data_IF_314933605365
#
_entry.id   IF_314933605365
#
_cell.length_a   1.000
_cell.length_b   1.000
_cell.length_c   1.000
_cell.angle_alpha   90.00
_cell.angle_beta   90.00
_cell.angle_gamma   90.00
#
_symmetry.space_group_name_H-M   'P 1'
#
loop_
_entity.id
_entity.type
_entity.pdbx_description
1 polymer ?
#
# COMPACT_ATOMS: atom_id res chain seq x y z
N UNK A 1 -20.96 -9.59 1.96
CA UNK A 1 -19.97 -8.59 1.33
C UNK A 1 -19.68 -8.82 -0.33
N UNK A 2 -20.09 -7.73 -0.94
CA UNK A 2 -20.41 -7.89 -2.26
C UNK A 2 -18.44 -8.16 -2.84
N UNK A 3 -18.07 -9.17 -3.18
CA UNK A 3 -16.87 -9.55 -3.62
C UNK A 3 -16.43 -8.71 -4.83
N UNK A 4 -17.31 -7.75 -5.70
CA UNK A 4 -17.22 -7.45 -6.54
C UNK A 4 -16.86 -5.76 -6.90
N UNK A 5 -16.37 -5.20 -5.43
CA UNK A 5 -15.62 -3.96 -5.10
C UNK A 5 -14.31 -3.56 -5.58
N UNK A 6 -13.60 -2.96 -6.85
CA UNK A 6 -12.66 -2.52 -6.94
C UNK A 6 -11.95 -1.24 -5.96
N UNK A 7 -11.52 -0.95 -4.79
CA UNK A 7 -11.24 0.14 -4.20
C UNK A 7 -9.65 0.68 -4.21
N UNK A 8 -9.58 1.62 -3.72
CA UNK A 8 -7.90 2.94 -3.53
C UNK A 8 -7.85 2.42 -2.05
N UNK A 9 -6.85 1.68 -2.00
CA UNK A 9 -5.75 1.48 -0.72
C UNK A 9 -5.32 2.31 -0.67
N UNK A 10 -5.16 3.70 -0.20
CA UNK A 10 -4.65 4.99 -0.05
C UNK A 10 -3.95 4.77 1.89
N UNK A 11 -2.21 4.57 0.98
CA UNK A 11 -1.48 4.77 2.54
C UNK A 11 -1.09 5.55 2.54
N UNK A 12 -1.25 6.65 3.14
CA UNK A 12 -0.48 8.12 4.14
C UNK A 12 1.02 7.61 4.24
N UNK A 13 2.00 8.74 3.50
CA UNK A 13 3.28 8.65 3.86
C UNK A 13 3.47 10.08 4.12
N UNK A 14 4.55 9.91 5.38
CA UNK A 14 4.96 11.35 6.01
C UNK A 14 6.18 11.30 5.71
N UNK A 15 6.81 11.92 4.65
CA UNK A 15 8.17 12.26 4.56
C UNK A 15 8.15 13.79 5.70
N UNK A 16 10.25 13.13 6.58
CA UNK A 16 10.79 14.39 7.02
C UNK A 16 11.10 15.74 6.37
N UNK A 17 11.33 14.99 5.10
CA UNK A 17 11.79 16.64 4.58
C UNK A 17 11.73 16.26 2.75
N UNK A 18 11.06 16.83 1.60
CA UNK A 18 11.07 16.93 0.91
C UNK A 18 9.56 16.40 0.01
N UNK A 19 9.47 16.37 -0.97
CA UNK A 19 8.58 16.15 -1.95
C UNK A 19 8.34 14.72 -2.22
N UNK A 20 7.48 13.52 -1.62
CA UNK A 20 8.05 11.96 -1.24
C UNK A 20 7.93 11.64 -2.73
N UNK A 21 6.43 12.58 -3.61
CA UNK A 21 5.70 12.32 -4.55
C UNK A 21 6.73 12.23 -6.21
N UNK A 22 7.59 12.79 -5.88
CA UNK A 22 9.15 12.49 -7.08
C UNK A 22 9.79 11.61 -7.12
N UNK A 23 9.53 10.59 -6.26
CA UNK A 23 10.42 9.01 -5.93
C UNK A 23 9.32 7.87 -6.63
N UNK A 24 9.52 7.08 -7.28
CA UNK A 24 9.08 5.47 -7.74
C UNK A 24 8.55 5.04 -6.15
N UNK A 25 6.95 4.33 -6.18
CA UNK A 25 6.74 3.79 -4.90
C UNK A 25 6.31 2.68 -5.09
N UNK A 26 6.24 1.82 -4.12
CA UNK A 26 5.71 0.42 -4.52
C UNK A 26 4.83 0.23 -2.68
N UNK A 27 3.78 -1.08 -3.23
CA UNK A 27 3.15 -1.43 -2.28
C UNK A 27 3.33 -2.92 -2.19
N UNK A 28 3.19 -3.26 -1.15
CA UNK A 28 2.79 -4.66 -0.50
C UNK A 28 1.83 -4.82 0.49
N UNK A 29 0.77 -5.40 -0.10
CA UNK A 29 0.11 -6.15 1.23
C UNK A 29 -0.26 -6.95 1.29
N UNK A 30 -0.03 -7.43 2.77
CA UNK A 30 0.25 -8.59 3.73
C UNK A 30 -0.98 -8.60 4.79
N UNK A 31 -0.80 -10.00 5.38
CA UNK A 31 -1.31 -10.51 6.50
C UNK A 31 -0.11 -9.95 7.35
N UNK A 32 -0.83 -9.11 8.84
CA UNK A 32 -0.12 -8.62 9.56
C UNK A 32 1.45 -9.68 10.42
N UNK A 33 0.69 -10.39 10.48
CA UNK A 33 2.26 -11.52 10.53
C UNK A 33 3.57 -11.86 9.45
N UNK A 34 3.18 -11.03 8.69
CA UNK A 34 3.93 -11.38 7.41
C UNK A 34 5.27 -10.33 6.96
N UNK A 35 6.43 -9.97 6.80
CA UNK A 35 7.14 -9.11 5.63
C UNK A 35 7.23 -9.39 4.25
N UNK A 36 7.27 -8.48 3.58
CA UNK A 36 7.40 -8.35 2.04
C UNK A 36 9.06 -9.33 1.77
N UNK A 37 8.74 -9.84 1.00
CA UNK A 37 9.93 -10.78 0.01
C UNK A 37 9.88 -9.61 -1.30
N UNK A 38 10.93 -9.82 -2.24
CA UNK A 38 10.96 -9.27 -3.61
C UNK A 38 9.55 -9.32 -4.70
N UNK A 39 9.23 -10.34 -4.21
CA UNK A 39 7.74 -10.67 -5.35
C UNK A 39 6.50 -9.88 -4.57
N UNK A 40 6.06 -9.42 -3.38
CA UNK A 40 5.17 -8.66 -2.85
C UNK A 40 5.19 -7.27 -3.20
N UNK A 41 6.06 -6.51 -3.74
CA UNK A 41 5.98 -5.32 -4.12
C UNK A 41 5.31 -5.06 -5.53
N UNK A 42 3.97 -4.30 -5.64
CA UNK A 42 3.51 -3.64 -6.18
C UNK A 42 3.95 -2.32 -6.76
N UNK A 43 4.18 -1.85 -7.63
CA UNK A 43 4.01 -0.05 -8.48
C UNK A 43 2.47 0.29 -7.96
N UNK A 44 3.03 1.40 -7.18
CA UNK A 44 1.75 2.32 -6.54
C UNK A 44 1.56 3.69 -7.30
N UNK A 45 0.91 4.26 -6.94
CA UNK A 45 0.58 5.74 -7.14
C UNK A 45 0.18 6.51 -6.45
N UNK A 46 1.10 7.89 -6.60
CA UNK A 46 0.89 8.96 -5.68
C UNK A 46 -0.46 9.51 -5.86
N UNK A 47 -1.05 9.54 -4.97
CA UNK A 47 -2.16 10.83 -4.69
C UNK A 47 -2.26 11.57 -3.74
N UNK A 48 -2.93 12.80 -3.31
CA UNK A 48 -3.33 13.64 -2.28
C UNK A 48 -4.66 13.26 -1.19
N UNK A 49 -4.63 12.86 -0.06
CA UNK A 49 -5.91 12.59 0.63
C UNK A 49 -6.18 13.18 1.11
N UNK A 50 -7.25 13.39 1.60
CA UNK A 50 -8.46 13.66 1.82
C UNK A 50 -7.59 15.01 3.13
N UNK A 51 -6.50 14.91 3.67
CA UNK A 51 -5.94 15.91 4.91
C UNK A 51 -4.89 16.64 3.97
N UNK A 52 -4.73 16.18 2.45
CA UNK A 52 -3.61 17.32 2.17
C UNK A 52 -2.50 16.40 1.96
N UNK A 53 -2.07 15.17 2.51
CA UNK A 53 -0.84 14.43 2.50
C UNK A 53 -0.59 13.34 1.03
N UNK A 54 0.70 12.62 1.09
CA UNK A 54 0.70 11.97 -0.04
C UNK A 54 0.37 10.95 0.59
N UNK A 55 -0.26 10.00 -0.26
CA UNK A 55 -0.58 8.91 -0.17
C UNK A 55 -0.04 7.95 -1.12
N UNK A 56 0.53 6.68 -1.05
CA UNK A 56 0.57 5.77 -1.81
C UNK A 56 -0.49 4.61 -2.00
N UNK A 57 -1.00 4.84 -3.45
CA UNK A 57 -2.16 4.22 -3.48
C UNK A 57 -2.13 3.35 -4.60
N UNK A 58 -2.68 1.65 -4.09
CA UNK A 58 -2.95 0.48 -4.93
C UNK A 58 -3.97 0.34 -5.04
N UNK A 59 -4.70 -0.43 -6.40
CA UNK A 59 -6.33 -1.06 -6.20
C UNK A 59 -6.35 -2.25 -5.62
N UNK A 60 -7.30 -2.33 -5.23
CA UNK A 60 -6.96 -3.87 -4.13
C UNK A 60 -8.40 -4.14 -4.61
N UNK A 61 -8.60 -5.71 -4.67
CA UNK A 61 -10.26 -6.54 -5.06
C UNK A 61 -9.82 -7.28 -6.24
N UNK A 62 -11.34 -7.89 -6.17
CA UNK A 62 -10.84 -8.89 -7.49
C UNK A 62 -10.23 -8.29 -9.13
N UNK A 63 -10.40 -7.35 -9.18
CA UNK A 63 -9.84 -6.73 -10.63
C UNK A 63 -8.40 -5.47 -10.06
N UNK A 64 -7.91 -5.74 -8.78
CA UNK A 64 -7.18 -4.95 -8.23
C UNK A 64 -5.52 -5.66 -8.70
N UNK A 65 -4.71 -5.46 -8.01
CA UNK A 65 -3.28 -5.56 -8.05
C UNK A 65 -2.85 -6.96 -6.90
N UNK A 66 -4.02 -6.85 -5.67
CA UNK A 66 -4.17 -7.29 -5.20
C UNK A 66 -5.96 -7.77 -4.33
N UNK A 67 -5.93 -9.30 -4.68
CA UNK A 67 -7.34 -9.97 -4.16
C UNK A 67 -7.17 -10.35 -2.55
N UNK A 68 -7.53 -9.36 -1.81
CA UNK A 68 -7.62 -10.02 -0.23
C UNK A 68 -9.07 -11.00 -0.36
N UNK A 69 -10.01 -10.62 -0.85
CA UNK A 69 -11.10 -11.81 -1.31
C UNK A 69 -10.75 -12.66 -1.35
N UNK A 70 -9.56 -13.45 -1.87
CA UNK A 70 -9.10 -14.88 -2.51
C UNK A 70 -8.42 -15.63 -0.90
N UNK A 71 -7.63 -14.44 -0.59
CA UNK A 71 -6.70 -14.81 0.86
C UNK A 71 -7.75 -15.44 2.09
N UNK A 72 -8.89 -14.80 1.75
CA UNK A 72 -10.17 -15.10 2.83
C UNK A 72 -9.96 -13.88 4.21
N UNK A 73 -11.18 -13.43 5.14
CA UNK A 73 -11.20 -12.50 6.33
C UNK A 73 -10.20 -12.94 7.05
N UNK A 74 -9.75 -11.47 7.72
CA UNK A 74 -8.02 -11.81 8.17
C UNK A 74 -7.48 -10.18 8.49
N UNK A 75 -6.98 -9.95 9.42
CA UNK A 75 -6.09 -8.70 9.51
C UNK A 75 -4.49 -8.69 8.42
N UNK A 76 -4.76 -7.04 7.64
CA UNK A 76 -3.73 -7.07 6.79
C UNK A 76 -3.01 -5.72 7.05
N UNK A 77 -2.00 -5.29 6.72
CA UNK A 77 -0.93 -4.28 6.35
C UNK A 77 -0.58 -3.86 5.09
N UNK A 78 -0.51 -2.79 5.13
CA UNK A 78 0.40 -2.23 3.76
C UNK A 78 1.59 -1.69 4.51
N UNK A 79 2.84 -2.47 3.19
CA UNK A 79 3.80 -1.67 3.31
C UNK A 79 4.46 -0.86 1.80
N UNK A 80 5.28 0.23 2.42
CA UNK A 80 5.38 1.51 1.19
C UNK A 80 6.61 0.81 1.06
N UNK A 81 7.51 0.88 0.18
CA UNK A 81 8.80 0.94 -0.52
C UNK A 81 9.12 2.23 -1.13
N UNK A 82 10.19 3.48 -1.17
CA UNK A 82 10.11 4.81 -2.01
C UNK A 82 11.62 4.65 -2.31
N UNK A 83 11.67 4.43 -3.56
CA UNK A 83 13.25 4.31 -4.27
C UNK A 83 14.16 5.83 -4.29
N UNK A 84 14.73 5.98 -3.46
CA UNK A 84 15.39 7.55 -3.30
C UNK A 84 16.31 7.14 -3.34
N UNK A 85 17.44 7.43 -4.03
CA UNK A 85 18.64 6.79 -4.10
C UNK A 85 19.55 8.15 -3.28
N UNK A 86 20.65 7.43 -2.21
CA UNK A 86 20.77 6.26 -2.36
C UNK A 86 19.57 5.34 -1.11
N UNK A 87 18.62 5.64 -0.82
CA UNK A 87 18.20 5.45 0.13
C UNK A 87 16.95 4.61 -0.59
N UNK A 88 16.70 3.33 -0.09
CA UNK A 88 15.30 2.83 -0.11
C UNK A 88 14.47 2.68 1.63
N UNK A 89 13.86 3.30 2.17
CA UNK A 89 12.97 3.05 3.12
C UNK A 89 11.80 2.71 2.87
N UNK A 90 11.53 1.45 3.39
CA UNK A 90 10.43 0.13 4.01
C UNK A 90 9.71 0.78 4.77
N UNK A 91 8.56 1.73 4.23
CA UNK A 91 7.62 1.95 5.98
C UNK A 91 6.79 0.54 6.16
N UNK A 92 6.31 0.40 7.41
CA UNK A 92 4.72 -0.55 7.15
C UNK A 92 3.89 1.07 7.89
N UNK A 93 2.45 0.37 7.45
CA UNK A 93 1.29 1.23 7.62
C UNK A 93 0.38 0.49 9.26
N UNK A 94 -0.84 1.67 9.01
CA UNK A 94 -1.87 0.70 10.12
C UNK A 94 -2.28 0.00 9.40
N UNK A 95 -2.74 -1.15 10.36
CA UNK A 95 -3.20 -2.63 10.50
C UNK A 95 -4.82 -2.23 9.53
N UNK A 96 -5.73 -3.09 8.53
CA UNK A 96 -6.67 -2.90 8.41
C UNK A 96 -7.44 -4.12 8.38
N UNK A 97 -8.90 -4.79 8.26
CA UNK A 97 -9.25 -5.44 8.37
C UNK A 97 -10.27 -6.05 7.51
N UNK A 98 -10.49 -7.40 6.77
CA UNK A 98 -10.94 -7.85 5.78
C UNK A 98 -12.22 -8.57 6.03
N UNK A 99 -13.44 -8.72 6.19
CA UNK A 99 -14.41 -9.55 6.88
C UNK A 99 -15.38 -9.76 5.80
#
# INVERSE_FOLDING_TARGET
>A
MDRDSTEHLMTPVTAVSGDPSTYPVHVAVLPVAERPTDNDWHEATWTVGPDGEHCATLLVGPDGVIDPGAEGPGTFRTWVKITAPPEEPVIPSARFEIT
#
